data_IF_297434259889
#
_entry.id   IF_297434259889
#
_cell.length_a   1.000
_cell.length_b   1.000
_cell.length_c   1.000
_cell.angle_alpha   90.00
_cell.angle_beta   90.00
_cell.angle_gamma   90.00
#
_symmetry.space_group_name_H-M   'P 1'
#
loop_
_entity.id
_entity.type
_entity.pdbx_description
1 polymer ?
#
# COMPACT_ATOMS: atom_id res chain seq x y z
N UNK A 1 -10.79 38.74 -16.11
CA UNK A 1 -10.09 37.91 -15.87
C UNK A 1 -10.81 36.68 -15.11
N UNK A 2 -11.48 35.81 -14.88
CA UNK A 2 -12.10 34.26 -14.10
C UNK A 2 -10.99 33.71 -13.95
N UNK A 3 -10.37 32.99 -12.87
CA UNK A 3 -9.46 32.26 -12.90
C UNK A 3 -10.31 31.13 -12.33
N UNK A 4 -10.15 30.24 -13.18
CA UNK A 4 -10.90 28.77 -12.88
C UNK A 4 -9.74 28.52 -12.30
N UNK A 5 -9.82 28.35 -10.94
CA UNK A 5 -9.45 27.46 -9.93
C UNK A 5 -10.46 26.06 -9.99
N UNK A 6 -9.78 24.98 -11.17
CA UNK A 6 -10.49 23.98 -11.45
C UNK A 6 -9.73 23.05 -9.96
N UNK A 7 -10.76 22.31 -9.18
CA UNK A 7 -10.76 21.06 -8.39
C UNK A 7 -9.34 20.64 -8.24
N UNK A 8 -8.46 20.72 -8.04
CA UNK A 8 -6.88 19.76 -8.07
C UNK A 8 -7.55 18.41 -6.90
N UNK A 9 -7.66 17.61 -7.47
CA UNK A 9 -8.20 16.48 -6.53
C UNK A 9 -6.76 16.35 -5.90
N UNK A 10 -7.66 15.29 -4.49
CA UNK A 10 -6.00 15.75 -3.82
C UNK A 10 -6.03 13.94 -3.78
N UNK A 11 -4.35 14.04 -3.57
CA UNK A 11 -3.57 12.77 -3.87
C UNK A 11 -4.07 11.99 -2.97
N UNK A 12 -3.69 10.66 -3.03
CA UNK A 12 -3.98 9.40 -2.05
C UNK A 12 -2.76 8.74 -2.69
N UNK A 13 -2.59 7.15 -1.54
CA UNK A 13 -2.01 6.52 -1.65
C UNK A 13 -2.19 5.23 -2.20
N UNK A 14 -2.17 4.26 -3.28
CA UNK A 14 -2.54 2.87 -3.79
C UNK A 14 -1.33 2.12 -3.51
N UNK A 15 -1.66 0.87 -3.23
CA UNK A 15 -1.30 -0.27 -3.09
C UNK A 15 -1.27 -0.79 -4.81
N UNK A 16 0.47 -0.99 -4.72
CA UNK A 16 0.46 -2.18 -6.12
C UNK A 16 0.63 -3.62 -5.86
N UNK A 17 -0.85 -3.51 -6.17
CA UNK A 17 -1.21 -5.21 -5.18
C UNK A 17 -0.58 -6.46 -5.51
N UNK A 18 -0.50 -6.23 -7.07
CA UNK A 18 0.50 -7.67 -7.57
C UNK A 18 2.03 -7.65 -7.21
N UNK A 19 2.67 -6.29 -7.13
CA UNK A 19 4.07 -5.96 -6.77
C UNK A 19 4.29 -6.77 -5.60
N UNK A 20 3.35 -5.69 -4.36
CA UNK A 20 3.43 -6.54 -3.05
C UNK A 20 3.43 -7.14 -2.56
N UNK A 21 2.11 -8.86 -3.15
CA UNK A 21 2.32 -10.27 -3.34
C UNK A 21 3.50 -10.65 -3.65
N UNK A 22 4.03 -9.98 -4.82
CA UNK A 22 5.08 -11.16 -5.31
C UNK A 22 6.70 -10.77 -4.52
N UNK A 23 6.67 -9.55 -4.40
CA UNK A 23 7.71 -9.19 -3.05
C UNK A 23 7.39 -9.45 -2.04
N UNK A 24 6.41 -10.11 -1.00
CA UNK A 24 6.29 -10.74 -0.06
C UNK A 24 6.38 -12.52 -0.29
N UNK A 25 6.28 -12.90 -1.48
CA UNK A 25 6.59 -14.57 -1.81
C UNK A 25 7.64 -14.65 -2.22
N UNK A 26 8.50 -13.14 -2.56
CA UNK A 26 10.02 -13.84 -2.90
C UNK A 26 10.82 -13.45 -1.06
N UNK A 27 10.35 -12.91 -0.45
CA UNK A 27 10.84 -12.65 0.93
C UNK A 27 10.38 -13.39 1.81
N UNK A 28 9.64 -15.06 1.36
CA UNK A 28 9.27 -16.12 1.91
C UNK A 28 8.41 -15.76 3.09
N UNK A 29 7.72 -14.58 2.91
CA UNK A 29 5.72 -15.29 3.40
C UNK A 29 4.97 -16.03 2.59
N UNK A 30 4.32 -16.91 3.05
CA UNK A 30 4.10 -18.11 2.90
C UNK A 30 2.34 -18.10 2.83
N UNK A 31 1.76 -17.51 3.96
CA UNK A 31 0.39 -16.07 3.99
C UNK A 31 0.37 -15.08 4.55
N UNK A 32 -0.61 -14.48 4.63
CA UNK A 32 -0.83 -13.48 5.04
C UNK A 32 -0.75 -13.38 6.36
N UNK A 33 -0.76 -13.78 7.29
CA UNK A 33 -1.00 -14.19 8.78
C UNK A 33 0.53 -13.53 9.00
N UNK A 34 1.46 -14.44 8.16
CA UNK A 34 2.78 -14.39 8.67
C UNK A 34 3.77 -13.16 8.39
N UNK A 35 2.95 -12.38 7.02
CA UNK A 35 3.22 -11.15 6.32
C UNK A 35 2.85 -10.44 7.54
N UNK A 36 1.60 -10.04 8.00
CA UNK A 36 1.15 -9.17 8.79
C UNK A 36 1.66 -9.42 10.06
N UNK A 37 2.19 -10.14 10.89
CA UNK A 37 3.63 -10.11 11.86
C UNK A 37 3.82 -9.61 11.25
N UNK A 38 4.96 -9.82 10.64
CA UNK A 38 6.24 -8.77 10.06
C UNK A 38 5.81 -7.97 10.03
N UNK A 39 4.86 -7.08 9.34
CA UNK A 39 4.55 -6.05 9.33
C UNK A 39 3.60 -5.16 10.41
N UNK A 40 3.97 -6.10 12.04
CA UNK A 40 2.78 -5.33 12.28
C UNK A 40 1.98 -4.94 12.56
N UNK A 41 0.64 -5.87 11.52
CA UNK A 41 -0.41 -5.41 11.13
C UNK A 41 -1.67 -6.43 11.51
N UNK A 42 -3.14 -6.36 11.70
CA UNK A 42 -4.08 -6.91 11.54
C UNK A 42 -4.01 -7.67 10.27
N UNK A 43 -3.88 -9.06 10.12
CA UNK A 43 -4.14 -9.68 9.10
C UNK A 43 -5.50 -9.56 8.04
N UNK A 44 -6.38 -8.74 8.38
CA UNK A 44 -7.70 -8.29 8.05
C UNK A 44 -7.56 -7.12 7.49
N UNK A 45 -6.52 -6.06 7.84
CA UNK A 45 -6.08 -5.46 7.32
C UNK A 45 -5.33 -5.58 5.95
N UNK A 46 -4.36 -6.76 5.87
CA UNK A 46 -3.65 -7.04 4.98
C UNK A 46 -4.87 -7.16 3.56
N UNK A 47 -5.67 -8.36 3.72
CA UNK A 47 -6.52 -9.02 2.93
C UNK A 47 -7.39 -7.43 2.41
N UNK A 48 -8.07 -6.48 3.52
CA UNK A 48 -8.47 -5.93 2.94
C UNK A 48 -7.81 -4.98 1.97
N UNK A 49 -6.68 -4.77 2.25
CA UNK A 49 -5.58 -3.33 1.76
C UNK A 49 -5.28 -4.07 -0.20
N UNK A 50 -4.96 -5.19 0.20
CA UNK A 50 -4.77 -6.22 -0.77
C UNK A 50 -5.32 -6.39 -1.72
N UNK A 51 -6.76 -6.44 -1.89
CA UNK A 51 -7.83 -6.40 -2.33
C UNK A 51 -8.78 -5.65 -2.76
N UNK A 52 -8.10 -4.09 -2.41
CA UNK A 52 -8.64 -2.65 -2.61
C UNK A 52 -9.43 -2.26 -2.17
N UNK A 53 -10.31 -3.27 -0.83
CA UNK A 53 -11.54 -2.73 -0.39
C UNK A 53 -10.79 -1.35 0.87
N UNK A 54 -9.89 -0.95 1.42
CA UNK A 54 -9.37 -0.60 2.27
C UNK A 54 -7.78 0.51 1.26
N UNK A 55 -7.46 1.90 1.61
CA UNK A 55 -6.54 2.39 1.46
C UNK A 55 -5.54 2.26 2.14
N UNK A 56 -4.05 2.03 1.94
CA UNK A 56 -3.25 1.21 2.82
C UNK A 56 -2.78 3.16 3.51
N UNK A 57 -3.09 2.69 4.90
CA UNK A 57 -2.87 3.95 6.04
C UNK A 57 -1.17 3.96 6.55
N UNK A 58 -1.12 5.02 7.05
CA UNK A 58 0.71 4.60 7.62
C UNK A 58 0.98 3.66 8.35
N UNK A 59 0.61 2.48 9.05
CA UNK A 59 0.86 1.88 9.50
C UNK A 59 1.19 0.66 8.64
N UNK A 60 0.36 0.51 7.67
CA UNK A 60 0.45 -0.48 7.11
C UNK A 60 1.64 0.06 5.84
N UNK A 61 1.68 1.15 5.55
CA UNK A 61 2.68 1.43 4.79
C UNK A 61 3.87 1.30 5.23
N UNK A 62 4.31 1.69 6.70
CA UNK A 62 5.72 1.49 7.46
C UNK A 62 6.23 -0.19 7.63
N UNK A 63 4.66 -0.85 8.12
CA UNK A 63 5.02 -2.10 8.44
C UNK A 63 5.77 -3.05 7.14
N UNK A 64 5.07 -2.19 5.45
CA UNK A 64 5.13 -3.20 4.70
C UNK A 64 6.64 -3.02 3.71
N UNK A 65 7.72 -1.80 4.43
CA UNK A 65 8.73 -1.26 3.84
C UNK A 65 9.77 -1.49 5.07
N UNK A 66 9.42 -1.99 6.03
CA UNK A 66 10.47 -2.68 7.23
C UNK A 66 10.11 -3.97 6.79
N UNK A 67 9.27 -5.27 6.90
CA UNK A 67 9.05 -6.41 6.74
C UNK A 67 9.52 -6.66 5.14
N UNK A 68 9.56 -6.06 4.02
CA UNK A 68 9.64 -6.14 2.56
C UNK A 68 10.84 -5.48 2.53
N UNK A 69 12.30 -4.80 3.30
CA UNK A 69 13.36 -4.59 2.94
C UNK A 69 14.07 -5.20 1.82
N UNK A 70 14.77 -4.53 1.06
CA UNK A 70 14.83 -3.46 0.97
C UNK A 70 14.38 -2.43 -0.19
N UNK A 71 13.17 -2.76 -0.27
CA UNK A 71 11.77 -2.07 -0.99
C UNK A 71 12.13 -1.16 -0.54
N UNK A 72 11.41 0.14 -1.49
CA UNK A 72 11.38 1.71 -1.16
C UNK A 72 9.93 1.67 -1.49
N UNK A 73 9.23 3.17 -1.27
CA UNK A 73 7.96 3.53 -0.95
C UNK A 73 7.72 3.23 -2.78
N UNK A 74 7.99 3.51 -3.46
CA UNK A 74 8.01 3.97 -5.20
C UNK A 74 7.87 2.19 -5.56
N UNK A 75 8.32 1.20 -4.96
CA UNK A 75 8.46 -0.02 -5.69
C UNK A 75 6.99 -1.25 -4.99
N UNK A 76 6.46 -0.25 -4.34
CA UNK A 76 4.98 -1.26 -3.42
C UNK A 76 3.99 -0.02 -3.52
N UNK A 77 4.56 1.03 -4.03
CA UNK A 77 2.92 2.22 -3.62
C UNK A 77 3.08 2.97 -4.46
N UNK A 78 1.78 3.62 -4.75
CA UNK A 78 1.92 5.16 -6.01
C UNK A 78 0.73 6.03 -4.82
N UNK A 79 1.81 7.34 -5.79
CA UNK A 79 0.74 8.34 -5.64
C UNK A 79 -0.40 8.78 -6.58
N UNK A 80 -1.43 8.34 -6.51
CA UNK A 80 -2.45 8.53 -6.87
C UNK A 80 -3.67 9.74 -7.18
N UNK A 81 -4.13 10.25 -7.47
CA UNK A 81 -5.58 11.47 -7.69
C UNK A 81 -6.91 11.04 -7.08
N UNK A 82 -7.38 11.23 -5.84
CA UNK A 82 -8.14 10.49 -4.98
C UNK A 82 -9.39 10.51 -5.50
N UNK A 83 -9.69 10.35 -7.08
CA UNK A 83 -10.73 9.89 -7.75
C UNK A 83 -10.49 8.32 -8.45
N UNK A 84 -9.43 8.09 -8.72
CA UNK A 84 -9.02 7.06 -9.66
C UNK A 84 -8.53 5.68 -8.47
#
# INVERSE_FOLDING_TARGET
MSTQHGTAMPNTIKLRAEAFTEAARRAGFRSDYALAKAMDVNRSTVTRVVDGYLKPGPAFIGGALVALAPLRFEDLFEVIPSGE
#
